data_IF_524573150358
#
_entry.id   IF_524573150358
#
_cell.length_a   1.000
_cell.length_b   1.000
_cell.length_c   1.000
_cell.angle_alpha   90.00
_cell.angle_beta   90.00
_cell.angle_gamma   90.00
#
_symmetry.space_group_name_H-M   'P 1'
#
loop_
_entity.id
_entity.type
_entity.pdbx_description
1 polymer ?
#
# COMPACT_ATOMS: atom_id res chain seq x y z
N UNK A 1 -16.26 -9.66 -10.21
CA UNK A 1 -16.66 -8.73 -10.62
C UNK A 1 -15.32 -7.53 -11.33
N UNK A 2 -14.78 -7.21 -10.24
CA UNK A 2 -13.07 -6.63 -9.97
C UNK A 2 -11.85 -7.54 -10.42
N UNK A 3 -12.31 -8.45 -11.04
CA UNK A 3 -11.41 -9.15 -11.48
C UNK A 3 -10.22 -8.45 -13.00
N UNK A 4 -8.95 -8.91 -12.72
CA UNK A 4 -8.30 -8.64 -13.42
C UNK A 4 -6.47 -8.52 -13.91
N UNK A 5 -5.96 -8.17 -14.83
CA UNK A 5 -4.90 -8.14 -14.59
C UNK A 5 -3.93 -7.50 -13.89
N UNK A 6 -3.43 -7.98 -12.94
CA UNK A 6 -2.17 -7.10 -11.81
C UNK A 6 -1.43 -7.84 -11.28
N UNK A 7 -0.74 -6.69 -10.18
CA UNK A 7 0.25 -7.82 -9.10
C UNK A 7 -0.48 -8.42 -8.40
N UNK A 8 0.23 -10.03 -8.72
CA UNK A 8 0.04 -10.82 -7.53
C UNK A 8 -0.21 -10.84 -6.16
N UNK A 9 1.04 -10.14 -5.69
CA UNK A 9 0.93 -9.40 -4.10
C UNK A 9 -0.67 -8.71 -3.88
N UNK A 10 -0.95 -8.35 -4.52
CA UNK A 10 -2.92 -7.42 -4.24
C UNK A 10 -3.32 -8.67 -3.63
N UNK A 11 -3.50 -9.30 -4.10
CA UNK A 11 -4.66 -10.29 -3.67
C UNK A 11 -4.41 -10.49 -2.33
N UNK A 12 -3.00 -10.54 -1.69
CA UNK A 12 -2.53 -10.57 -0.48
C UNK A 12 -2.94 -9.28 0.63
N UNK A 13 -2.68 -8.51 0.14
CA UNK A 13 -3.60 -7.12 0.02
C UNK A 13 -4.76 -7.07 0.57
N UNK A 14 -5.68 -7.53 -0.40
CA UNK A 14 -6.77 -7.87 -0.47
C UNK A 14 -7.52 -8.41 1.11
N UNK A 15 -7.20 -9.55 0.77
CA UNK A 15 -6.91 -10.68 2.35
C UNK A 15 -6.59 -9.72 3.35
N UNK A 16 -5.48 -9.27 3.38
CA UNK A 16 -5.31 -8.50 5.09
C UNK A 16 -5.42 -7.12 5.02
N UNK A 17 -6.71 -6.47 4.58
CA UNK A 17 -6.46 -5.18 4.54
C UNK A 17 -7.52 -4.82 5.72
N UNK A 18 -8.58 -5.89 6.27
CA UNK A 18 -9.63 -5.75 7.32
C UNK A 18 -8.48 -6.07 8.87
N UNK A 19 -7.65 -6.43 8.84
CA UNK A 19 -7.03 -7.13 9.71
C UNK A 19 -5.89 -6.23 10.55
N UNK A 20 -6.11 -4.91 10.57
CA UNK A 20 -5.11 -3.65 10.93
C UNK A 20 -4.26 -4.23 12.58
N UNK A 21 -4.91 -4.84 13.52
CA UNK A 21 -4.35 -5.37 14.53
C UNK A 21 -3.67 -6.48 14.91
N UNK A 22 -3.66 -7.78 13.91
CA UNK A 22 -2.62 -8.58 13.60
C UNK A 22 -2.06 -8.87 12.70
N UNK A 23 -1.47 -7.39 12.18
CA UNK A 23 -1.25 -7.86 10.52
C UNK A 23 0.01 -8.86 10.17
N UNK A 24 1.36 -8.85 11.02
CA UNK A 24 2.18 -9.45 11.07
C UNK A 24 2.05 -10.74 11.63
N UNK A 25 1.00 -11.45 11.87
CA UNK A 25 1.29 -12.98 12.15
C UNK A 25 0.26 -13.24 10.98
N UNK A 26 -0.51 -12.24 11.02
CA UNK A 26 -1.58 -13.05 9.38
C UNK A 26 -0.94 -12.90 8.38
N UNK A 27 0.25 -12.13 8.10
CA UNK A 27 1.01 -12.07 7.06
C UNK A 27 1.79 -12.93 6.89
N UNK A 28 2.42 -13.49 8.30
CA UNK A 28 3.31 -14.89 8.06
C UNK A 28 2.48 -15.81 8.03
N UNK A 29 1.14 -16.00 8.28
CA UNK A 29 0.18 -17.25 7.74
C UNK A 29 0.01 -17.55 6.77
N UNK A 30 -0.36 -15.85 6.15
CA UNK A 30 -0.45 -16.37 4.30
C UNK A 30 0.61 -16.52 3.62
N UNK A 31 1.89 -15.97 4.03
CA UNK A 31 3.01 -16.44 2.99
C UNK A 31 3.32 -18.04 3.26
N UNK A 32 3.33 -18.54 4.62
CA UNK A 32 3.58 -19.86 4.70
C UNK A 32 2.49 -20.74 3.95
N UNK A 33 1.02 -20.10 3.69
CA UNK A 33 -0.21 -20.82 2.93
C UNK A 33 0.14 -20.57 1.44
N UNK A 34 0.43 -19.19 1.22
CA UNK A 34 0.61 -19.03 -0.04
C UNK A 34 2.09 -20.05 -0.63
N UNK A 35 3.24 -20.18 -0.01
CA UNK A 35 3.98 -20.58 -0.25
C UNK A 35 4.15 -22.28 -0.52
N UNK A 36 3.17 -23.45 0.07
CA UNK A 36 3.07 -24.34 -0.10
C UNK A 36 2.74 -24.97 -1.89
N UNK A 37 2.48 -23.44 -2.42
CA UNK A 37 1.96 -24.03 -3.93
C UNK A 37 3.09 -22.79 -4.78
N UNK A 38 3.44 -21.99 -4.67
CA UNK A 38 4.46 -20.86 -5.52
C UNK A 38 5.35 -20.34 -4.39
N UNK A 39 6.50 -20.54 -4.62
CA UNK A 39 7.64 -19.76 -3.43
C UNK A 39 7.56 -18.13 -4.10
N UNK A 40 7.42 -17.44 -3.01
CA UNK A 40 7.86 -16.19 -2.82
C UNK A 40 9.50 -15.91 -2.99
N UNK A 41 9.47 -14.74 -3.50
CA UNK A 41 11.03 -14.24 -3.23
C UNK A 41 11.25 -12.83 -2.22
N UNK A 42 12.11 -12.94 -1.21
CA UNK A 42 12.51 -12.33 -0.66
C UNK A 42 12.20 -10.56 -0.91
N UNK A 43 12.36 -10.08 -2.21
CA UNK A 43 11.82 -9.04 -3.01
C UNK A 43 10.09 -8.84 -2.89
N UNK A 44 9.73 -10.10 -3.53
CA UNK A 44 8.00 -9.99 -3.00
C UNK A 44 7.55 -9.46 -1.72
N UNK A 45 8.45 -10.53 -0.48
CA UNK A 45 8.13 -10.26 0.94
C UNK A 45 8.38 -8.81 1.47
N UNK A 46 8.96 -8.21 0.81
CA UNK A 46 9.48 -6.92 0.79
C UNK A 46 8.46 -5.79 0.44
N UNK A 47 7.81 -5.87 -0.02
CA UNK A 47 6.79 -5.43 -1.00
C UNK A 47 5.19 -5.71 -0.34
N UNK A 48 4.96 -6.41 0.68
CA UNK A 48 4.20 -7.00 1.41
C UNK A 48 3.67 -5.33 1.81
N UNK A 49 4.28 -5.17 2.86
CA UNK A 49 3.67 -3.43 3.63
C UNK A 49 2.99 -2.52 2.67
N UNK A 50 3.35 -2.36 0.99
CA UNK A 50 3.29 -1.72 0.44
C UNK A 50 2.11 -2.26 -0.46
N UNK A 51 1.57 -3.33 -0.59
CA UNK A 51 0.12 -3.89 -1.12
C UNK A 51 -1.11 -3.75 0.14
N UNK A 52 -0.45 -3.98 1.55
CA UNK A 52 -1.61 -3.31 2.51
C UNK A 52 -1.87 -2.78 2.23
N UNK A 53 -0.47 -1.41 1.99
CA UNK A 53 -1.41 0.03 2.43
C UNK A 53 -1.62 0.43 1.14
N UNK A 54 -1.69 0.00 0.05
CA UNK A 54 -2.12 0.37 -1.38
C UNK A 54 -3.77 -0.26 -1.42
N UNK A 55 -3.87 -1.34 -1.02
CA UNK A 55 -5.23 -1.92 -0.90
C UNK A 55 -6.02 -0.31 0.17
N UNK A 56 -5.38 -0.47 1.53
CA UNK A 56 -6.16 0.33 2.44
C UNK A 56 -6.61 1.98 1.66
N UNK A 57 -5.86 2.60 1.06
CA UNK A 57 -6.21 3.80 0.43
C UNK A 57 -6.89 3.78 -0.56
N UNK A 58 -6.83 2.46 -1.15
CA UNK A 58 -8.09 2.26 -2.55
C UNK A 58 -9.57 2.00 -1.76
N UNK A 59 -9.58 1.21 -0.61
CA UNK A 59 -10.53 1.18 0.59
C UNK A 59 -11.04 2.58 0.74
N UNK A 60 -10.61 3.59 1.00
CA UNK A 60 -10.68 4.87 1.61
C UNK A 60 -11.33 5.74 0.52
N UNK A 61 -10.60 5.79 -0.47
CA UNK A 61 -11.25 6.41 -1.63
C UNK A 61 -12.76 5.65 -2.05
N UNK A 62 -12.51 4.77 -2.57
CA UNK A 62 -14.36 3.98 -2.64
C UNK A 62 -15.04 4.01 -1.44
N UNK A 63 -14.77 4.41 -0.39
CA UNK A 63 -15.65 4.89 0.50
C UNK A 63 -15.96 6.12 0.77
N UNK A 64 -14.94 6.98 0.22
CA UNK A 64 -15.19 8.26 0.20
C UNK A 64 -16.51 8.40 -0.97
N UNK A 65 -16.53 8.01 -1.84
CA UNK A 65 -17.41 7.90 -3.35
C UNK A 65 -18.80 6.93 -2.97
N UNK A 66 -18.61 5.98 -1.98
CA UNK A 66 -19.70 5.31 -1.94
C UNK A 66 -20.57 5.45 -0.32
N UNK A 67 -20.32 6.46 0.71
CA UNK A 67 -20.46 7.27 1.84
C UNK A 67 -21.92 6.58 2.40
N UNK A 68 -22.91 6.47 1.18
CA UNK A 68 -24.02 5.90 1.60
C UNK A 68 -24.11 4.63 1.85
N UNK A 69 -23.28 3.51 1.43
CA UNK A 69 -23.27 2.14 1.85
C UNK A 69 -23.12 1.93 3.34
N UNK A 70 -23.53 0.53 3.42
CA UNK A 70 -23.99 -0.27 4.47
C UNK A 70 -22.24 -0.44 5.27
N UNK A 71 -21.31 -0.53 4.13
CA UNK A 71 -20.00 -0.70 4.35
C UNK A 71 -18.69 0.49 5.12
N UNK A 72 -19.59 1.27 4.24
CA UNK A 72 -18.87 2.98 4.85
C UNK A 72 -19.65 3.38 6.24
N UNK A 73 -20.68 2.96 6.40
CA UNK A 73 -21.52 3.03 7.98
C UNK A 73 -20.19 2.53 9.34
N UNK A 74 -19.58 0.91 8.69
CA UNK A 74 -18.82 -0.09 9.53
C UNK A 74 -17.37 0.85 9.74
N UNK A 75 -16.82 1.51 8.98
CA UNK A 75 -16.03 2.09 9.28
C UNK A 75 -15.27 3.02 10.40
N UNK A 76 -14.75 3.06 10.92
CA UNK A 76 -14.29 3.48 11.95
C UNK A 76 -13.44 4.83 11.53
N UNK A 77 -13.08 5.81 12.40
CA UNK A 77 -11.87 6.93 12.83
C UNK A 77 -10.57 5.79 13.04
N UNK A 78 -10.75 4.55 13.30
CA UNK A 78 -9.38 4.15 13.93
C UNK A 78 -8.81 3.51 12.68
N UNK A 79 -9.74 3.14 11.60
CA UNK A 79 -9.33 3.07 9.78
C UNK A 79 -8.36 4.12 9.39
N UNK A 80 -8.99 5.10 9.26
CA UNK A 80 -7.96 6.31 8.77
C UNK A 80 -6.76 6.47 9.46
N UNK A 81 -6.33 6.68 10.65
CA UNK A 81 -5.47 6.60 11.85
C UNK A 81 -4.32 6.04 11.22
N UNK A 82 -4.90 4.10 11.80
CA UNK A 82 -3.79 3.45 11.42
C UNK A 82 -3.48 3.14 9.59
N UNK A 83 -4.46 3.89 8.99
CA UNK A 83 -4.14 3.63 7.28
C UNK A 83 -2.91 4.86 7.58
N UNK A 84 -3.08 6.15 7.78
CA UNK A 84 -2.13 7.32 8.19
C UNK A 84 -0.78 6.93 8.54
N UNK A 85 -0.72 6.59 9.59
CA UNK A 85 0.76 5.92 10.59
C UNK A 85 1.49 4.89 9.79
N UNK A 86 0.60 3.49 9.37
CA UNK A 86 1.12 2.62 8.17
C UNK A 86 1.79 3.39 6.89
N UNK A 87 1.25 4.40 6.49
CA UNK A 87 1.84 5.45 5.30
C UNK A 87 2.99 6.32 5.70
N UNK A 88 3.03 6.72 6.96
CA UNK A 88 4.24 7.70 7.80
C UNK A 88 5.33 6.31 7.52
N UNK A 89 5.34 5.56 8.43
CA UNK A 89 6.03 4.37 8.48
C UNK A 89 6.94 4.06 6.99
N UNK A 90 5.74 3.50 6.27
CA UNK A 90 6.20 2.86 5.09
C UNK A 90 6.70 4.13 4.12
N UNK A 91 6.83 5.61 4.58
CA UNK A 91 7.35 6.60 4.21
C UNK A 91 8.61 6.71 4.38
N UNK A 92 8.45 6.73 5.74
CA UNK A 92 10.14 6.81 6.59
C UNK A 92 11.35 5.79 5.99
N UNK A 93 10.71 4.39 5.89
CA UNK A 93 11.39 3.45 5.31
C UNK A 93 11.86 3.51 3.83
N UNK A 94 11.14 4.41 3.16
CA UNK A 94 11.52 4.04 1.79
C UNK A 94 11.43 5.64 1.12
N UNK A 95 11.96 6.66 1.64
CA UNK A 95 12.34 7.62 1.59
C UNK A 95 12.86 8.44 0.31
N UNK A 96 13.82 7.22 -0.37
CA UNK A 96 14.40 7.45 -1.47
C UNK A 96 13.49 7.57 -3.08
N UNK A 97 12.51 7.40 -2.38
CA UNK A 97 11.60 7.06 -4.03
C UNK A 97 10.58 8.37 -4.13
N UNK A 98 10.78 9.31 -5.06
CA UNK A 98 10.25 10.21 -5.61
C UNK A 98 9.42 10.31 -6.69
N UNK A 99 7.91 9.97 -6.84
CA UNK A 99 7.66 9.94 -8.00
C UNK A 99 7.05 11.45 -8.48
N UNK A 100 7.82 11.85 -9.63
CA UNK A 100 7.60 13.49 -9.97
C UNK A 100 7.30 13.72 -11.46
N UNK A 101 5.92 14.08 -11.27
CA UNK A 101 4.87 14.15 -12.74
C UNK A 101 5.26 15.18 -13.16
N UNK A 102 5.60 15.08 -14.70
CA UNK A 102 6.05 16.41 -15.38
C UNK A 102 7.81 16.63 -15.36
N UNK A 103 8.56 15.58 -15.18
CA UNK A 103 9.97 15.90 -14.90
C UNK A 103 10.57 16.09 -16.22
N UNK A 104 9.98 16.25 -17.48
CA UNK A 104 10.63 16.69 -18.45
C UNK A 104 11.63 17.97 -18.89
N UNK A 105 10.89 19.02 -18.32
CA UNK A 105 10.57 20.18 -17.92
C UNK A 105 10.24 20.99 -16.90
N UNK A 106 10.36 22.56 -16.96
CA UNK A 106 10.01 23.28 -15.91
C UNK A 106 10.51 22.95 -14.26
N UNK A 107 8.65 23.41 -13.64
CA UNK A 107 9.19 23.17 -12.12
C UNK A 107 9.34 21.32 -11.85
N UNK A 108 9.04 20.98 -12.56
CA UNK A 108 9.15 19.08 -12.04
C UNK A 108 10.66 18.75 -12.10
N UNK A 109 11.36 19.13 -13.42
CA UNK A 109 12.74 19.05 -13.71
C UNK A 109 13.56 19.78 -12.74
N UNK A 110 13.62 20.76 -12.09
CA UNK A 110 14.12 21.30 -10.80
C UNK A 110 13.50 21.08 -9.57
N UNK A 111 12.58 20.20 -9.73
CA UNK A 111 12.19 19.44 -8.41
C UNK A 111 13.37 18.07 -8.44
N UNK A 112 12.92 17.66 -9.53
CA UNK A 112 13.62 16.29 -9.56
C UNK A 112 15.19 16.06 -9.83
N UNK A 113 15.64 17.06 -10.02
CA UNK A 113 17.54 17.64 -9.92
C UNK A 113 17.93 18.00 -8.25
N UNK A 114 17.00 18.51 -7.54
CA UNK A 114 17.03 18.91 -6.23
C UNK A 114 16.88 17.56 -5.19
N UNK A 115 15.89 16.88 -5.45
CA UNK A 115 15.99 15.84 -5.09
C UNK A 115 16.97 14.68 -5.13
N UNK A 116 17.41 14.47 -6.42
CA UNK A 116 18.92 13.51 -6.67
C UNK A 116 19.98 13.98 -5.92
N UNK A 117 20.29 15.43 -6.41
CA UNK A 117 21.34 15.92 -5.17
C UNK A 117 21.25 16.58 -3.48
N UNK A 118 19.63 15.92 -2.94
CA UNK A 118 19.47 15.49 -1.88
C UNK A 118 20.07 14.00 -1.15
N UNK A 119 20.05 13.43 -2.05
CA UNK A 119 20.12 11.77 -1.94
C UNK A 119 21.57 11.12 -2.46
N UNK A 120 22.37 12.51 -1.96
CA UNK A 120 23.81 11.65 -1.72
C UNK A 120 24.52 12.04 -0.32
#
# INVERSE_FOLDING_TARGET
DDSGYGFYMYDMGCALVTYSRNLTKLEGAWVRGYEKVRKLSDEDKKFIPMFVLLRRITRLAWLATHSDSDTAKTVDDEYLDVTIDMAKEWLKANTRVAVITGAAGGIGYGIAKKFLESCK
#
